data_IF_171103010061
#
_entry.id   IF_171103010061
#
_cell.length_a   1.000
_cell.length_b   1.000
_cell.length_c   1.000
_cell.angle_alpha   90.00
_cell.angle_beta   90.00
_cell.angle_gamma   90.00
#
_symmetry.space_group_name_H-M   'P 1'
#
loop_
_entity.id
_entity.type
_entity.pdbx_description
1 polymer ?
#
# COMPACT_ATOMS: atom_id res chain seq x y z
N UNK A 1 25.02 -0.84 17.72
CA UNK A 1 23.64 -1.42 17.88
C UNK A 1 23.01 -0.92 16.39
N UNK A 2 21.93 -1.61 15.47
CA UNK A 2 21.56 -1.69 14.64
C UNK A 2 20.46 -0.57 14.42
N UNK A 3 19.78 -0.11 13.37
CA UNK A 3 18.59 0.66 13.35
C UNK A 3 17.82 0.33 14.22
N UNK A 4 17.41 -0.84 13.89
CA UNK A 4 16.65 -2.16 14.10
C UNK A 4 16.68 -2.32 15.77
N UNK A 5 17.72 -2.43 16.06
CA UNK A 5 17.89 -3.08 17.35
C UNK A 5 17.38 -1.71 18.41
N UNK A 6 17.82 -0.26 18.00
CA UNK A 6 17.37 0.29 18.80
C UNK A 6 15.87 1.01 18.86
N UNK A 7 15.15 1.00 17.55
CA UNK A 7 13.71 0.68 17.99
C UNK A 7 13.25 -0.21 18.77
N UNK A 8 13.67 -1.95 18.78
CA UNK A 8 13.72 -2.83 19.53
C UNK A 8 13.46 -2.40 20.59
N UNK A 9 14.39 -1.62 21.95
CA UNK A 9 14.97 -1.24 22.96
C UNK A 9 14.20 0.10 23.18
N UNK A 10 13.30 0.66 22.49
CA UNK A 10 12.66 1.72 22.79
C UNK A 10 11.10 1.00 23.23
N UNK A 11 10.84 0.14 22.08
CA UNK A 11 9.44 -0.63 22.27
C UNK A 11 9.45 -1.50 23.68
N UNK A 12 10.60 -2.14 23.94
CA UNK A 12 10.82 -2.95 24.82
C UNK A 12 10.43 -2.34 26.81
N UNK A 13 10.62 -0.33 26.50
CA UNK A 13 10.37 -0.16 27.75
C UNK A 13 9.27 0.19 27.88
N UNK A 14 8.33 -0.39 26.78
CA UNK A 14 6.94 -0.04 27.41
C UNK A 14 5.65 -1.74 27.27
N UNK A 15 6.43 -2.39 27.79
CA UNK A 15 5.74 -3.78 27.65
C UNK A 15 4.67 -3.54 28.95
N UNK A 16 3.06 -3.84 28.00
CA UNK A 16 2.25 -4.00 29.07
C UNK A 16 1.26 -4.65 28.65
N UNK A 17 -0.01 -4.78 29.14
CA UNK A 17 -0.68 -6.00 28.78
C UNK A 17 -1.50 -5.71 27.16
N UNK A 18 -0.99 -4.82 27.03
CA UNK A 18 -1.35 -3.89 25.46
C UNK A 18 -0.55 -4.21 24.62
N UNK A 19 0.65 -3.74 24.85
CA UNK A 19 1.96 -3.45 23.96
C UNK A 19 2.84 -5.00 24.33
N UNK A 20 2.65 -5.35 23.30
CA UNK A 20 3.80 -6.56 23.16
C UNK A 20 4.68 -6.89 22.45
N UNK A 21 6.29 -6.93 22.72
CA UNK A 21 7.56 -6.54 21.96
C UNK A 21 8.14 -8.19 21.87
N UNK A 22 8.36 -8.17 20.66
CA UNK A 22 9.59 -9.32 20.56
C UNK A 22 9.03 -11.01 21.12
N UNK A 23 9.63 -11.77 21.67
CA UNK A 23 9.72 -12.75 22.45
C UNK A 23 8.25 -12.86 23.28
N UNK A 24 7.95 -11.30 24.05
CA UNK A 24 6.69 -11.31 25.00
C UNK A 24 5.63 -11.45 23.97
N UNK A 25 5.05 -11.12 22.39
CA UNK A 25 4.41 -11.09 21.86
C UNK A 25 3.65 -13.11 21.84
N UNK A 26 2.58 -13.17 22.28
CA UNK A 26 2.44 -14.39 22.35
C UNK A 26 1.58 -15.00 21.03
N UNK A 27 2.35 -16.40 20.51
CA UNK A 27 1.97 -16.67 18.90
C UNK A 27 1.09 -16.66 18.40
N UNK A 28 -0.15 -16.92 19.05
CA UNK A 28 -1.48 -16.55 18.43
C UNK A 28 -1.68 -15.17 18.10
N UNK A 29 -1.36 -14.03 19.01
CA UNK A 29 -1.20 -13.06 18.62
C UNK A 29 -0.37 -12.41 17.47
N UNK A 30 0.60 -12.88 17.51
CA UNK A 30 1.84 -12.62 15.80
C UNK A 30 1.08 -13.62 14.58
N UNK A 31 0.57 -14.57 14.96
CA UNK A 31 -0.17 -15.46 13.59
C UNK A 31 -1.45 -14.64 13.63
N UNK A 32 -2.29 -13.90 14.14
CA UNK A 32 -2.86 -13.17 14.15
C UNK A 32 -2.84 -11.58 13.11
N UNK A 33 -1.46 -11.36 13.85
CA UNK A 33 -1.31 -10.23 12.78
C UNK A 33 -0.58 -10.45 11.71
N UNK A 34 0.30 -11.08 11.60
CA UNK A 34 0.83 -11.98 10.54
C UNK A 34 -0.78 -12.23 9.39
N UNK A 35 -1.45 -12.79 9.49
CA UNK A 35 -2.53 -13.12 9.03
C UNK A 35 -3.49 -12.18 8.55
N UNK A 36 -3.90 -11.04 9.20
CA UNK A 36 -4.95 -9.79 9.32
C UNK A 36 -4.59 -8.83 8.68
N UNK A 37 -2.78 -8.22 9.30
CA UNK A 37 -2.16 -6.93 8.31
C UNK A 37 -2.19 -7.11 7.49
N UNK A 38 -1.94 -6.35 6.82
CA UNK A 38 -1.25 -5.87 5.25
C UNK A 38 0.63 -6.16 5.45
N UNK A 39 1.52 -6.56 6.01
CA UNK A 39 2.43 -7.29 6.68
C UNK A 39 3.07 -8.33 5.65
N UNK A 40 4.18 -7.58 4.64
CA UNK A 40 4.95 -8.82 4.23
C UNK A 40 5.21 -9.65 4.70
N UNK A 41 5.44 -10.72 4.05
CA UNK A 41 6.29 -11.86 4.41
C UNK A 41 7.97 -11.58 5.07
N UNK A 42 8.40 -10.78 4.35
CA UNK A 42 10.02 -10.59 5.04
C UNK A 42 9.93 -9.38 5.73
N UNK A 43 9.00 -8.58 6.01
CA UNK A 43 8.76 -7.92 7.72
C UNK A 43 8.96 -8.90 8.75
N UNK A 44 9.54 -8.76 9.46
CA UNK A 44 10.06 -8.81 10.72
C UNK A 44 9.02 -7.92 11.87
N UNK A 45 8.15 -8.40 12.97
CA UNK A 45 7.13 -7.73 14.04
C UNK A 45 7.93 -7.77 14.92
N UNK A 46 8.46 -6.39 15.31
CA UNK A 46 9.43 -6.34 16.34
C UNK A 46 7.89 -6.16 17.77
N UNK A 47 6.92 -5.19 17.38
CA UNK A 47 5.88 -4.99 19.05
C UNK A 47 4.55 -4.70 18.00
N UNK A 48 3.48 -5.61 18.74
CA UNK A 48 2.00 -4.90 18.48
C UNK A 48 1.31 -4.64 19.59
N UNK A 49 0.42 -4.07 18.91
CA UNK A 49 -0.92 -3.01 19.68
C UNK A 49 -1.99 -4.25 20.00
N UNK A 50 -2.60 -4.48 20.76
CA UNK A 50 -3.92 -5.19 20.44
C UNK A 50 -5.48 -3.95 20.90
N UNK A 51 -5.83 -3.96 19.72
CA UNK A 51 -6.64 -2.96 19.70
C UNK A 51 -8.18 -3.92 19.67
N UNK A 52 -8.44 -5.28 19.98
CA UNK A 52 -9.36 -5.53 20.02
C UNK A 52 -9.81 -5.70 21.39
N UNK A 53 -11.09 -5.78 21.08
CA UNK A 53 -12.38 -5.73 22.10
C UNK A 53 -11.77 -7.04 23.53
N UNK A 54 -11.71 -8.66 22.79
CA UNK A 54 -11.61 -9.70 23.21
C UNK A 54 -10.19 -10.20 23.03
N UNK A 55 -8.75 -9.51 22.72
CA UNK A 55 -8.05 -9.52 22.92
C UNK A 55 -6.99 -10.45 21.74
N UNK A 56 -7.73 -10.43 20.80
CA UNK A 56 -7.23 -11.83 19.74
C UNK A 56 -6.03 -11.02 18.95
N UNK A 57 -5.96 -9.41 19.12
CA UNK A 57 -4.79 -8.95 18.62
C UNK A 57 -5.33 -9.07 16.95
N UNK A 58 -6.25 -8.91 16.55
CA UNK A 58 -6.71 -9.07 14.74
C UNK A 58 -6.48 -7.36 14.59
N UNK A 59 -6.57 -6.58 15.13
CA UNK A 59 -7.19 -5.38 14.67
C UNK A 59 -6.23 -4.75 16.04
N UNK A 60 -5.15 -3.60 15.38
CA UNK A 60 -4.42 -2.74 15.44
C UNK A 60 -3.02 -1.94 15.20
N UNK A 61 -2.28 -2.13 15.80
CA UNK A 61 -0.88 -1.22 15.19
C UNK A 61 0.14 -2.60 15.69
N UNK A 62 1.08 -2.48 14.42
CA UNK A 62 2.42 -3.28 14.26
C UNK A 62 3.59 -2.95 14.16
N UNK A 63 4.62 -2.81 14.96
CA UNK A 63 6.04 -2.17 14.63
C UNK A 63 6.66 -2.99 14.11
N UNK A 64 7.10 -3.03 12.82
CA UNK A 64 8.13 -3.95 11.74
C UNK A 64 9.20 -3.15 11.44
N UNK A 65 10.23 -4.09 10.55
CA UNK A 65 11.80 -3.46 10.34
C UNK A 65 11.54 -2.50 9.43
N UNK A 66 10.70 -2.70 8.35
CA UNK A 66 10.36 -1.51 7.55
C UNK A 66 9.78 -0.37 8.22
N UNK A 67 8.94 -0.48 8.53
CA UNK A 67 7.61 0.45 9.33
C UNK A 67 6.80 0.19 10.20
N UNK A 68 5.43 0.86 10.11
CA UNK A 68 4.58 0.68 11.28
C UNK A 68 3.40 0.14 10.08
N UNK A 69 2.92 -0.94 10.59
CA UNK A 69 1.09 -1.49 9.73
C UNK A 69 0.05 -1.38 10.60
N UNK A 70 -1.04 -0.59 10.23
CA UNK A 70 -2.29 -0.59 10.65
C UNK A 70 -3.48 -2.01 10.18
N UNK A 71 -4.23 -2.42 11.04
CA UNK A 71 -5.37 -3.04 10.45
C UNK A 71 -6.20 -2.43 11.73
N UNK A 72 -6.99 -1.20 11.67
CA UNK A 72 -8.42 -0.97 12.38
C UNK A 72 -9.43 -1.43 11.84
N UNK A 73 -10.50 -1.30 13.03
CA UNK A 73 -11.45 -1.92 13.14
C UNK A 73 -12.50 -1.25 11.88
N UNK A 74 -14.14 -1.73 11.44
CA UNK A 74 -14.45 -0.47 10.91
C UNK A 74 -14.93 0.52 10.68
N UNK A 75 -15.09 1.52 12.32
CA UNK A 75 -14.63 2.69 12.40
C UNK A 75 -14.30 3.92 12.39
N UNK A 76 -13.16 3.16 11.62
CA UNK A 76 -12.02 4.03 10.61
C UNK A 76 -12.18 3.96 9.61
N UNK A 77 -12.00 4.86 8.74
CA UNK A 77 -12.03 4.78 6.84
C UNK A 77 -10.34 4.01 6.52
N UNK A 78 -9.68 4.25 6.82
CA UNK A 78 -8.15 4.23 6.44
C UNK A 78 -8.09 2.47 7.63
N UNK A 79 -9.25 1.31 6.92
CA UNK A 79 -8.97 0.42 7.65
C UNK A 79 -7.24 -0.54 7.77
N UNK A 80 -6.82 -0.45 6.74
CA UNK A 80 -5.67 -0.86 5.98
C UNK A 80 -4.72 0.22 5.78
N UNK A 81 -3.21 0.02 6.84
CA UNK A 81 -2.14 1.25 6.35
C UNK A 81 -0.93 0.70 6.17
N UNK A 82 0.05 1.41 5.96
CA UNK A 82 1.45 1.54 6.10
C UNK A 82 2.55 2.59 6.02
N UNK A 83 3.41 2.84 7.28
CA UNK A 83 3.51 3.83 7.38
C UNK A 83 5.35 3.61 7.24
N UNK A 84 6.07 3.76 6.26
CA UNK A 84 7.74 3.46 6.50
C UNK A 84 8.40 4.46 7.06
N UNK A 85 9.70 4.07 7.47
CA UNK A 85 9.82 4.94 8.86
C UNK A 85 10.45 6.13 8.08
N UNK A 86 10.67 6.56 6.71
CA UNK A 86 10.99 7.90 6.78
C UNK A 86 10.23 8.40 6.51
N UNK A 87 8.92 8.27 6.20
CA UNK A 87 7.76 9.26 6.34
C UNK A 87 7.49 9.63 7.87
N UNK A 88 7.65 8.45 8.53
CA UNK A 88 7.50 8.76 10.24
C UNK A 88 8.23 9.99 10.61
N UNK A 89 9.50 9.81 9.90
CA UNK A 89 10.17 11.41 10.33
C UNK A 89 9.49 12.52 11.02
N UNK A 90 8.87 13.27 9.84
CA UNK A 90 8.48 14.39 9.60
C UNK A 90 6.56 14.50 10.05
N UNK A 91 6.63 13.19 10.28
CA UNK A 91 4.91 12.99 10.53
C UNK A 91 4.15 13.78 11.55
N UNK A 92 3.09 14.20 11.81
CA UNK A 92 2.64 14.60 12.75
C UNK A 92 1.61 13.96 13.55
N UNK A 93 2.31 13.44 14.58
CA UNK A 93 1.56 12.51 15.78
C UNK A 93 0.42 13.24 16.61
N UNK A 94 -0.79 13.16 16.65
CA UNK A 94 -1.97 13.90 17.18
C UNK A 94 -2.95 12.88 17.69
N UNK A 95 -3.30 13.59 18.80
CA UNK A 95 -4.78 12.60 18.97
C UNK A 95 -6.22 12.86 18.70
N UNK A 96 -6.61 12.05 17.89
CA UNK A 96 -7.83 12.29 16.68
C UNK A 96 -8.68 11.66 17.05
N UNK A 97 -10.26 12.38 18.12
CA UNK A 97 -11.10 12.18 18.19
C UNK A 97 -10.89 11.45 19.75
N UNK A 98 -11.84 10.72 20.03
CA UNK A 98 -12.11 9.88 21.09
C UNK A 98 -11.20 8.92 21.03
N UNK A 99 -11.15 7.94 20.54
CA UNK A 99 -10.25 6.83 20.47
C UNK A 99 -9.19 6.53 19.34
N UNK A 100 -8.82 7.41 18.82
CA UNK A 100 -7.88 7.31 17.40
C UNK A 100 -6.90 8.30 17.80
N UNK A 101 -5.28 7.72 17.95
CA UNK A 101 -4.33 8.13 17.29
C UNK A 101 -3.99 8.69 15.56
N UNK A 102 -3.91 10.16 15.27
CA UNK A 102 -3.92 10.21 13.74
C UNK A 102 -1.61 10.16 12.80
N UNK A 103 -1.11 10.06 12.56
CA UNK A 103 0.35 10.41 12.46
C UNK A 103 -0.02 11.07 10.83
N UNK A 104 -0.13 10.58 9.89
CA UNK A 104 -0.86 11.09 8.65
C UNK A 104 -2.16 11.23 8.27
N UNK A 105 -2.76 11.74 7.36
CA UNK A 105 -4.16 11.99 6.65
C UNK A 105 -4.52 10.49 6.52
N UNK A 106 -3.49 10.08 5.60
CA UNK A 106 -3.73 8.11 5.01
C UNK A 106 -3.00 7.49 6.03
N UNK A 107 -2.46 7.63 7.76
CA UNK A 107 -2.17 6.66 8.46
C UNK A 107 -2.92 7.13 9.92
N UNK A 108 -4.58 6.41 10.45
CA UNK A 108 -4.55 6.14 11.77
C UNK A 108 -4.61 5.37 12.36
N UNK A 109 -4.51 5.01 13.67
CA UNK A 109 -4.63 3.97 14.49
C UNK A 109 -5.85 4.14 15.89
N UNK A 110 -6.54 3.40 15.23
CA UNK A 110 -7.94 3.19 16.43
C UNK A 110 -7.19 2.38 17.37
N UNK A 111 -7.77 2.85 18.42
CA UNK A 111 -7.40 1.79 20.14
C UNK A 111 -8.90 1.91 20.56
N UNK A 112 -9.76 1.76 19.79
CA UNK A 112 -11.20 1.20 20.50
C UNK A 112 -11.44 0.77 21.64
N UNK A 113 -10.74 -1.17 21.14
CA UNK A 113 -10.84 -1.96 21.91
C UNK A 113 -9.33 -2.23 22.82
N UNK A 114 -8.46 -1.25 22.98
CA UNK A 114 -7.21 -1.23 23.44
C UNK A 114 -7.23 -0.85 25.32
N UNK A 115 -6.60 -1.40 25.96
CA UNK A 115 -6.10 -0.88 27.38
C UNK A 115 -5.24 0.29 26.77
N UNK A 116 -4.56 0.43 26.14
CA UNK A 116 -3.54 1.39 25.83
C UNK A 116 -3.87 2.60 25.43
N UNK A 117 -3.30 3.52 26.58
CA UNK A 117 -3.85 4.93 26.39
C UNK A 117 -3.16 6.13 24.84
N UNK A 118 -4.36 5.94 24.40
CA UNK A 118 -3.53 7.42 23.23
C UNK A 118 -2.58 7.77 23.32
N UNK A 119 -2.63 8.88 24.78
CA UNK A 119 -1.55 9.81 25.02
C UNK A 119 -0.39 8.69 25.20
N UNK A 120 -0.30 7.77 25.67
CA UNK A 120 0.45 6.75 26.20
C UNK A 120 1.32 6.28 24.76
N UNK A 121 0.38 6.13 23.94
CA UNK A 121 1.17 5.58 22.28
C UNK A 121 1.32 7.19 21.47
N UNK A 122 0.89 8.14 22.24
CA UNK A 122 1.34 9.45 21.22
C UNK A 122 3.11 9.32 22.30
N UNK A 123 3.44 9.45 23.06
CA UNK A 123 4.69 9.03 23.53
C UNK A 123 5.12 8.62 23.17
N UNK A 124 5.27 7.01 22.92
CA UNK A 124 5.77 5.68 22.23
C UNK A 124 6.46 6.29 21.11
N UNK A 125 5.80 6.75 20.35
CA UNK A 125 5.92 6.50 18.87
C UNK A 125 6.57 8.12 18.88
N UNK A 126 6.39 9.22 19.93
CA UNK A 126 7.23 10.60 19.53
C UNK A 126 8.76 9.91 20.26
N UNK A 127 8.84 9.04 20.65
CA UNK A 127 10.42 8.46 21.09
C UNK A 127 11.03 7.60 19.98
N UNK A 128 9.99 6.89 19.34
CA UNK A 128 10.47 5.77 18.04
C UNK A 128 10.87 6.66 17.12
N UNK A 129 9.86 7.94 16.73
CA UNK A 129 10.37 9.24 15.97
C UNK A 129 11.84 9.54 16.21
N UNK A 130 11.78 10.19 17.92
CA UNK A 130 13.20 11.43 18.09
C UNK A 130 14.43 10.01 17.50
N UNK A 131 14.52 8.51 17.78
CA UNK A 131 15.38 7.62 17.82
C UNK A 131 15.12 7.72 15.80
N UNK A 132 14.49 7.61 15.26
CA UNK A 132 14.57 7.43 13.73
C UNK A 132 14.69 8.62 13.41
N UNK A 133 14.54 9.79 13.93
CA UNK A 133 14.92 10.97 13.13
C UNK A 133 16.72 11.48 13.38
N UNK A 134 16.98 10.92 14.73
CA UNK A 134 18.06 10.94 15.39
C UNK A 134 19.17 10.23 14.40
N UNK A 135 19.01 9.14 14.25
CA UNK A 135 19.68 7.84 13.33
C UNK A 135 19.63 8.77 11.91
N UNK A 136 18.66 8.77 11.16
CA UNK A 136 18.64 9.37 9.90
C UNK A 136 19.43 11.07 9.65
N UNK A 137 19.02 11.88 10.76
CA UNK A 137 20.28 13.05 10.96
C UNK A 137 21.88 12.66 11.09
N UNK A 138 21.59 11.40 11.88
CA UNK A 138 23.43 11.15 12.02
C UNK A 138 24.23 11.16 10.92
N UNK A 139 23.09 10.25 10.45
CA UNK A 139 23.77 9.45 8.72
C UNK A 139 24.36 11.06 8.14
N UNK A 140 23.03 11.77 7.39
CA UNK A 140 22.99 12.70 7.23
C UNK A 140 24.22 14.24 7.55
N UNK A 141 24.68 13.87 9.02
CA UNK A 141 25.59 14.85 9.75
C UNK A 141 27.27 14.30 10.06
N UNK A 142 27.26 12.75 9.84
CA UNK A 142 28.66 12.48 9.17
C UNK A 142 28.84 12.81 7.34
N UNK A 143 27.64 13.61 6.74
CA UNK A 143 27.81 14.06 5.71
C UNK A 143 27.79 15.54 5.24
N UNK A 144 28.78 16.12 6.10
CA UNK A 144 28.85 17.31 5.70
C UNK A 144 29.40 17.98 4.26
N UNK A 145 28.52 17.42 3.12
CA UNK A 145 28.97 17.94 1.87
C UNK A 145 26.84 18.32 1.16
N UNK A 146 27.28 19.47 0.30
CA UNK A 146 26.53 20.10 -0.35
C UNK A 146 25.41 18.89 -0.81
N UNK A 147 24.38 19.40 -1.02
CA UNK A 147 23.25 17.83 -0.77
C UNK A 147 23.45 16.99 -2.30
N UNK A 148 24.38 16.25 -2.19
CA UNK A 148 24.49 15.52 -3.64
C UNK A 148 23.22 14.42 -3.15
N UNK A 149 22.34 14.59 -4.28
CA UNK A 149 21.18 13.75 -3.85
C UNK A 149 22.18 12.22 -4.32
N UNK A 150 21.87 11.08 -3.59
CA UNK A 150 22.09 9.77 -3.26
C UNK A 150 21.62 9.64 -4.61
N UNK A 151 23.51 8.87 -5.34
CA UNK A 151 23.16 7.92 -6.93
C UNK A 151 22.45 6.77 -6.92
N UNK A 152 22.02 6.53 -5.53
CA UNK A 152 21.24 5.26 -5.98
C UNK A 152 19.98 4.92 -6.18
N UNK A 153 19.23 6.56 -5.51
CA UNK A 153 17.60 6.89 -5.45
C UNK A 153 17.12 7.64 -6.33
N UNK A 154 16.22 7.26 -6.84
CA UNK A 154 15.31 7.88 -7.98
C UNK A 154 14.36 9.18 -7.29
N UNK A 155 14.16 10.18 -8.26
CA UNK A 155 12.94 11.01 -8.02
C UNK A 155 12.02 11.17 -9.35
N UNK A 156 11.12 10.64 -9.19
CA UNK A 156 10.10 10.92 -10.00
C UNK A 156 9.39 12.53 -10.36
N UNK A 157 8.89 12.55 -11.78
CA UNK A 157 8.02 13.45 -12.05
C UNK A 157 6.85 12.98 -12.94
N UNK A 158 5.68 13.05 -12.11
CA UNK A 158 4.37 12.69 -12.69
C UNK A 158 3.92 14.19 -12.66
N UNK A 159 3.15 14.33 -13.63
CA UNK A 159 2.34 15.66 -13.99
C UNK A 159 3.11 16.77 -12.98
N UNK A 160 3.54 17.51 -13.41
CA UNK A 160 4.93 18.02 -12.72
C UNK A 160 4.66 18.70 -11.03
N UNK A 161 4.27 17.24 -10.72
CA UNK A 161 4.73 16.89 -9.10
C UNK A 161 5.91 16.02 -8.75
N UNK A 162 6.85 16.37 -8.04
CA UNK A 162 8.10 15.18 -7.20
C UNK A 162 7.67 14.32 -6.64
N UNK A 163 7.99 13.26 -6.69
CA UNK A 163 7.59 12.36 -5.62
C UNK A 163 9.15 11.40 -5.90
N UNK A 164 9.38 10.69 -4.55
CA UNK A 164 10.43 9.81 -4.56
C UNK A 164 11.50 10.81 -2.57
N UNK A 165 12.71 10.24 -2.50
CA UNK A 165 13.39 9.34 -3.66
C UNK A 165 13.01 8.05 -2.92
N UNK A 166 13.01 7.06 -4.34
CA UNK A 166 13.16 5.63 -4.39
C UNK A 166 14.03 4.93 -4.98
N UNK A 167 13.97 3.86 -3.93
CA UNK A 167 14.70 3.09 -4.70
C UNK A 167 14.59 2.74 -6.21
N UNK A 168 15.47 1.67 -7.21
CA UNK A 168 15.27 1.31 -8.58
C UNK A 168 14.01 -0.17 -7.90
N UNK A 169 14.32 -1.12 -7.29
CA UNK A 169 12.98 -1.76 -7.28
C UNK A 169 11.34 -1.27 -7.09
N UNK A 170 11.53 -0.37 -6.17
CA UNK A 170 10.37 0.49 -5.83
C UNK A 170 9.61 1.28 -7.12
N UNK A 171 10.55 1.57 -8.10
CA UNK A 171 10.35 2.27 -9.61
C UNK A 171 9.89 0.99 -10.00
N UNK A 172 10.93 0.39 -10.31
CA UNK A 172 10.08 -1.27 -11.43
C UNK A 172 9.04 -1.43 -10.64
N UNK A 173 8.64 -1.47 -8.94
CA UNK A 173 7.02 -2.08 -8.84
C UNK A 173 5.90 -1.21 -9.38
N UNK A 174 6.31 0.08 -9.28
CA UNK A 174 5.35 1.26 -9.92
C UNK A 174 5.44 1.13 -11.08
N UNK A 175 6.40 0.73 -12.06
CA UNK A 175 6.42 0.60 -13.49
C UNK A 175 5.49 -0.54 -13.84
N UNK A 176 5.09 -1.57 -12.90
CA UNK A 176 4.72 -2.72 -13.19
C UNK A 176 3.85 -3.79 -12.65
N UNK A 177 3.30 -2.30 -11.70
CA UNK A 177 1.62 -1.95 -10.84
C UNK A 177 0.81 -1.22 -12.33
N UNK A 178 1.24 -0.62 -12.99
CA UNK A 178 0.75 0.67 -13.87
C UNK A 178 0.77 1.94 -12.83
N UNK A 179 1.39 2.16 -11.72
CA UNK A 179 1.46 3.36 -10.72
C UNK A 179 1.89 4.57 -11.91
N UNK A 180 2.58 3.74 -12.12
CA UNK A 180 3.59 4.89 -13.51
C UNK A 180 4.05 4.52 -14.59
N UNK A 181 3.70 5.74 -15.72
CA UNK A 181 3.80 5.18 -17.02
C UNK A 181 5.02 5.82 -17.57
N UNK A 182 6.05 4.75 -18.45
CA UNK A 182 7.42 5.26 -18.68
C UNK A 182 7.85 6.09 -19.53
N UNK A 183 6.84 6.05 -20.33
CA UNK A 183 7.30 6.91 -21.58
C UNK A 183 6.18 8.45 -21.13
N UNK A 184 5.69 9.11 -19.76
CA UNK A 184 5.58 10.30 -19.43
C UNK A 184 5.85 10.63 -18.03
N UNK A 185 6.84 9.88 -17.52
CA UNK A 185 6.91 10.10 -16.06
C UNK A 185 8.70 10.19 -16.64
N UNK A 186 9.41 11.61 -16.23
CA UNK A 186 10.36 11.99 -15.90
C UNK A 186 11.40 11.21 -14.53
N UNK A 187 12.65 10.74 -14.50
CA UNK A 187 13.42 10.22 -13.47
C UNK A 187 14.63 11.41 -13.16
N UNK A 188 15.01 10.99 -12.14
CA UNK A 188 16.43 11.49 -12.04
C UNK A 188 16.93 10.83 -11.01
N UNK A 189 18.82 10.54 -10.70
CA UNK A 189 18.61 10.67 -9.67
C UNK A 189 20.37 11.66 -9.78
N UNK A 190 20.94 11.28 -8.34
CA UNK A 190 22.20 11.89 -8.43
C UNK A 190 23.26 11.50 -9.27
N UNK A 191 24.24 12.75 -9.94
CA UNK A 191 24.90 12.44 -10.91
C UNK A 191 24.15 12.67 -12.32
N UNK A 192 22.94 12.80 -12.59
CA UNK A 192 22.56 13.08 -13.59
C UNK A 192 22.27 14.49 -13.80
N UNK A 193 22.72 15.17 -15.27
CA UNK A 193 22.78 16.28 -15.42
C UNK A 193 21.45 17.04 -15.77
N UNK A 194 20.19 16.41 -16.08
CA UNK A 194 18.76 16.37 -16.19
C UNK A 194 18.43 15.14 -16.15
N UNK A 195 16.91 15.65 -15.71
CA UNK A 195 15.60 14.45 -15.80
C UNK A 195 15.91 13.51 -17.04
N UNK A 196 15.52 11.98 -16.96
CA UNK A 196 14.81 11.12 -18.53
C UNK A 196 14.01 10.85 -18.37
N UNK A 197 13.43 10.90 -19.46
CA UNK A 197 11.75 9.55 -19.30
C UNK A 197 12.14 8.37 -18.71
N UNK A 198 11.13 7.59 -17.75
CA UNK A 198 11.64 6.44 -17.53
C UNK A 198 12.07 5.33 -18.37
N UNK A 199 11.19 5.42 -19.69
CA UNK A 199 11.35 4.24 -20.78
C UNK A 199 12.83 4.91 -21.61
N UNK A 200 14.09 5.73 -21.41
CA UNK A 200 15.10 5.90 -21.93
C UNK A 200 16.15 5.93 -21.16
N UNK A 201 16.07 5.13 -19.44
CA UNK A 201 16.84 4.75 -18.85
C UNK A 201 16.67 3.32 -18.87
N UNK A 202 18.20 2.68 -18.54
CA UNK A 202 18.90 1.43 -18.86
C UNK A 202 17.58 0.43 -17.71
N UNK A 203 18.08 0.70 -16.48
CA UNK A 203 17.44 0.19 -15.63
C UNK A 203 16.00 0.31 -15.59
N UNK A 204 15.18 0.85 -16.59
CA UNK A 204 13.30 0.92 -16.40
C UNK A 204 13.59 0.06 -17.91
N UNK A 205 14.07 0.28 -18.87
CA UNK A 205 14.00 0.41 -20.51
C UNK A 205 13.42 -1.00 -20.46
N UNK A 206 13.50 -2.19 -19.69
CA UNK A 206 13.58 -3.57 -20.05
C UNK A 206 12.74 -3.81 -19.08
N UNK A 207 11.93 -2.82 -18.30
CA UNK A 207 10.76 -3.03 -17.45
C UNK A 207 9.42 -3.45 -18.23
N UNK A 208 8.67 -4.63 -18.66
CA UNK A 208 7.77 -4.59 -19.55
C UNK A 208 6.56 -3.75 -19.25
N UNK A 209 6.14 -2.94 -20.01
CA UNK A 209 4.82 -1.77 -19.58
C UNK A 209 3.53 -2.72 -19.30
N UNK A 210 2.83 -1.95 -18.23
CA UNK A 210 2.02 -2.43 -17.36
C UNK A 210 1.08 -2.85 -18.64
N UNK A 211 0.76 -3.78 -18.81
CA UNK A 211 -0.31 -4.30 -19.79
C UNK A 211 -1.95 -4.56 -19.05
N UNK A 212 -2.76 -3.47 -19.02
CA UNK A 212 -4.40 -3.44 -18.58
C UNK A 212 -4.78 -4.80 -18.72
N UNK A 213 -5.35 -5.17 -17.69
CA UNK A 213 -6.08 -6.88 -17.75
C UNK A 213 -7.73 -6.50 -18.51
N UNK A 214 -7.60 -7.14 -19.51
CA UNK A 214 -8.87 -6.84 -20.67
C UNK A 214 -10.02 -7.81 -20.35
N UNK A 215 -11.04 -7.38 -19.34
CA UNK A 215 -12.21 -7.68 -19.21
C UNK A 215 -12.74 -8.59 -19.51
N UNK A 216 -12.95 -8.95 -20.77
CA UNK A 216 -13.77 -9.47 -21.53
C UNK A 216 -13.01 -10.96 -21.87
N UNK A 217 -12.02 -10.91 -21.70
CA UNK A 217 -11.30 -12.15 -21.62
C UNK A 217 -10.49 -12.97 -20.27
N UNK A 218 -10.46 -11.87 -18.80
CA UNK A 218 -10.32 -12.33 -17.86
C UNK A 218 -10.78 -13.61 -16.91
N UNK A 219 -9.65 -14.56 -16.70
CA UNK A 219 -9.99 -15.71 -15.75
C UNK A 219 -10.69 -15.19 -14.26
N UNK A 220 -10.66 -15.91 -13.63
CA UNK A 220 -11.38 -15.71 -12.14
C UNK A 220 -10.41 -15.40 -11.23
N UNK A 221 -8.94 -15.86 -11.46
CA UNK A 221 -7.65 -15.79 -10.82
C UNK A 221 -7.39 -14.30 -11.31
N UNK A 222 -7.91 -13.66 -12.88
CA UNK A 222 -7.63 -12.35 -12.98
C UNK A 222 -8.01 -11.17 -12.06
N UNK A 223 -9.44 -11.87 -12.36
CA UNK A 223 -10.68 -10.99 -11.84
C UNK A 223 -10.61 -11.00 -10.00
N UNK A 224 -9.73 -11.71 -9.35
CA UNK A 224 -9.59 -11.73 -7.99
C UNK A 224 -7.86 -10.69 -7.35
N UNK A 225 -7.25 -10.24 -8.25
CA UNK A 225 -6.11 -9.47 -8.28
C UNK A 225 -6.87 -8.22 -8.00
N UNK A 226 -8.23 -7.78 -8.61
CA UNK A 226 -8.70 -6.31 -8.71
C UNK A 226 -9.27 -5.77 -7.12
N UNK A 227 -9.12 -4.58 -7.25
CA UNK A 227 -9.57 -4.15 -6.00
C UNK A 227 -11.33 -4.28 -6.09
N UNK A 228 -11.88 -4.40 -4.55
CA UNK A 228 -13.30 -5.08 -4.17
C UNK A 228 -13.44 -6.00 -4.44
N UNK A 229 -12.75 -6.73 -5.93
CA UNK A 229 -13.52 -7.95 -6.09
C UNK A 229 -12.99 -9.04 -4.99
N UNK A 230 -14.26 -9.89 -4.67
CA UNK A 230 -14.58 -11.39 -3.58
C UNK A 230 -14.41 -12.21 -5.00
N UNK A 231 -14.17 -13.41 -4.49
CA UNK A 231 -14.46 -14.79 -5.64
C UNK A 231 -16.29 -14.90 -5.53
N UNK A 232 -17.07 -14.44 -4.95
CA UNK A 232 -18.39 -15.12 -5.10
C UNK A 232 -18.80 -14.01 -6.18
N UNK A 233 -18.11 -12.41 -6.16
CA UNK A 233 -18.63 -11.15 -7.53
C UNK A 233 -18.08 -11.46 -8.51
N UNK A 234 -16.56 -12.15 -8.43
CA UNK A 234 -16.13 -12.63 -9.69
C UNK A 234 -16.81 -13.71 -10.00
N UNK A 235 -17.31 -14.76 -9.48
CA UNK A 235 -17.94 -15.51 -10.37
C UNK A 235 -18.76 -15.08 -11.09
N UNK A 236 -19.78 -14.12 -10.11
CA UNK A 236 -21.17 -13.42 -10.71
C UNK A 236 -20.74 -12.54 -11.96
N UNK A 237 -19.67 -12.07 -12.44
CA UNK A 237 -19.01 -11.63 -13.21
C UNK A 237 -19.03 -12.15 -14.53
N UNK A 238 -18.45 -13.33 -14.21
CA UNK A 238 -18.22 -14.14 -15.37
C UNK A 238 -19.50 -14.79 -15.86
N UNK A 239 -20.59 -15.18 -14.95
CA UNK A 239 -21.77 -15.27 -15.17
C UNK A 239 -22.36 -14.17 -16.19
N UNK A 240 -22.39 -13.03 -15.99
CA UNK A 240 -22.99 -12.20 -16.47
C UNK A 240 -22.57 -11.80 -17.95
N UNK A 241 -20.96 -11.85 -17.77
CA UNK A 241 -20.78 -12.04 -19.08
C UNK A 241 -20.76 -12.58 -20.06
N UNK A 242 -20.66 -14.17 -19.82
CA UNK A 242 -21.00 -14.97 -20.50
C UNK A 242 -22.45 -15.06 -21.18
N UNK A 243 -23.63 -14.34 -19.90
CA UNK A 243 -25.05 -14.61 -20.49
C UNK A 243 -25.53 -13.05 -21.47
N UNK A 244 -24.27 -12.25 -21.09
CA UNK A 244 -24.16 -10.85 -22.02
C UNK A 244 -23.29 -10.58 -23.70
N UNK A 245 -22.30 -12.25 -23.56
CA UNK A 245 -21.57 -12.30 -24.60
C UNK A 245 -20.73 -11.08 -24.68
N UNK A 246 -20.11 -10.91 -23.49
CA UNK A 246 -19.52 -9.86 -23.19
C UNK A 246 -19.74 -8.58 -22.33
N UNK A 247 -18.97 -7.05 -21.90
CA UNK A 247 -19.43 -6.16 -21.42
C UNK A 247 -18.84 -4.96 -22.78
N UNK A 248 -19.44 -4.60 -23.36
CA UNK A 248 -19.75 -3.00 -23.83
C UNK A 248 -18.79 -1.62 -23.48
N UNK A 249 -19.63 -1.53 -22.20
CA UNK A 249 -19.37 -0.15 -21.41
C UNK A 249 -19.08 -0.78 -20.03
N UNK A 250 -18.00 -0.04 -19.48
CA UNK A 250 -17.09 0.11 -17.64
C UNK A 250 -18.37 0.45 -17.18
N UNK A 251 -19.34 0.80 -17.11
CA UNK A 251 -20.62 0.66 -16.06
C UNK A 251 -21.05 -0.35 -15.70
N UNK A 252 -21.50 -1.16 -16.82
CA UNK A 252 -21.62 -2.49 -16.90
C UNK A 252 -21.03 -3.71 -16.11
N UNK A 253 -19.36 -3.14 -16.20
CA UNK A 253 -18.70 -3.77 -15.33
C UNK A 253 -18.58 -3.65 -14.08
N UNK A 254 -18.82 -2.49 -13.72
CA UNK A 254 -19.19 -1.38 -12.31
C UNK A 254 -20.16 -1.87 -11.45
N UNK A 255 -21.70 -2.32 -12.33
CA UNK A 255 -22.73 -2.80 -11.84
C UNK A 255 -22.37 -4.05 -12.00
N UNK A 256 -21.50 -4.96 -12.63
CA UNK A 256 -21.95 -6.41 -12.16
C UNK A 256 -20.76 -6.96 -10.88
N UNK A 257 -19.58 -5.80 -10.83
CA UNK A 257 -18.53 -6.22 -10.00
C UNK A 257 -19.27 -5.58 -8.54
N UNK A 258 -20.22 -4.77 -8.30
CA UNK A 258 -20.72 -4.16 -7.56
C UNK A 258 -19.92 -3.09 -6.84
N UNK A 259 -18.90 -2.91 -7.29
CA UNK A 259 -18.02 -1.58 -7.03
C UNK A 259 -18.71 -0.61 -6.83
N UNK A 260 -17.91 0.08 -5.53
CA UNK A 260 -17.99 1.56 -4.80
C UNK A 260 -17.32 2.26 -5.98
N UNK A 261 -17.75 3.99 -5.92
CA UNK A 261 -17.06 4.48 -6.70
C UNK A 261 -15.26 4.84 -6.87
N UNK A 262 -14.75 4.75 -5.77
CA UNK A 262 -13.70 4.57 -5.94
C UNK A 262 -12.71 3.20 -6.07
N UNK A 263 -13.61 2.29 -5.66
CA UNK A 263 -13.09 0.91 -6.38
C UNK A 263 -13.26 0.49 -7.51
N UNK A 264 -14.57 1.50 -8.63
CA UNK A 264 -14.41 1.45 -9.50
C UNK A 264 -13.46 2.20 -10.70
N UNK A 265 -12.94 3.39 -9.80
CA UNK A 265 -11.92 4.01 -10.79
C UNK A 265 -10.33 3.51 -10.45
N UNK A 266 -10.25 2.66 -9.58
CA UNK A 266 -8.53 1.63 -9.35
C UNK A 266 -8.97 0.50 -10.47
N UNK A 267 -10.39 -0.36 -10.93
CA UNK A 267 -10.00 -1.19 -11.83
C UNK A 267 -10.59 -0.69 -12.88
N UNK A 268 -10.62 0.98 -12.97
CA UNK A 268 -10.74 1.03 -14.78
C UNK A 268 -9.62 1.45 -15.10
N UNK A 269 -8.22 2.27 -13.97
CA UNK A 269 -6.63 2.32 -14.34
C UNK A 269 -6.74 0.81 -14.63
N UNK A 270 -6.70 0.14 -14.25
CA UNK A 270 -5.69 -0.98 -14.30
C UNK A 270 -7.16 -2.35 -15.16
N UNK A 271 -7.59 -2.05 -15.96
CA UNK A 271 -8.44 -2.83 -16.74
C UNK A 271 -8.65 -2.33 -18.23
N UNK A 272 -8.85 -3.26 -18.77
CA UNK A 272 -9.36 -2.26 -20.65
C UNK A 272 -10.98 -3.22 -20.92
N UNK A 273 -11.58 -2.84 -21.92
CA UNK A 273 -12.48 -3.16 -22.26
C UNK A 273 -12.47 -3.38 -24.00
N UNK A 274 -12.38 -4.65 -24.81
CA UNK A 274 -11.61 -4.60 -25.86
C UNK A 274 -13.62 -5.23 -26.24
N UNK A 275 -14.03 -4.16 -27.50
CA UNK A 275 -15.16 -5.03 -27.63
C UNK A 275 -14.85 -6.03 -28.56
N UNK A 276 -15.82 -6.64 -28.43
CA UNK A 276 -16.09 -8.12 -29.14
C UNK A 276 -16.81 -8.11 -30.55
N UNK A 277 -15.52 -8.97 -31.15
CA UNK A 277 -16.00 -8.95 -32.60
C UNK A 277 -17.42 -9.34 -32.89
N UNK A 278 -18.09 -8.29 -33.50
CA UNK A 278 -19.76 -9.12 -33.91
C UNK A 278 -19.51 -10.11 -34.73
N UNK A 279 -19.86 -11.35 -34.45
CA UNK A 279 -19.98 -11.97 -36.00
C UNK A 279 -20.73 -11.54 -37.04
N UNK A 280 -20.04 -11.53 -38.32
CA UNK A 280 -21.13 -11.08 -39.12
C UNK A 280 -22.24 -11.38 -39.20
N UNK A 281 -23.46 -10.99 -38.96
CA UNK A 281 -24.68 -11.25 -38.86
C UNK A 281 -25.50 -12.15 -40.32
N UNK A 282 -25.63 -13.31 -39.62
CA UNK A 282 -26.04 -13.88 -40.80
C UNK A 282 -27.86 -12.82 -41.17
N UNK A 283 -27.75 -12.64 -42.42
CA UNK A 283 -28.24 -12.06 -43.51
C UNK A 283 -29.84 -12.66 -43.29
N UNK A 284 -31.39 -11.52 -42.98
CA UNK A 284 -32.50 -11.87 -42.70
C UNK A 284 -32.71 -12.72 -44.32
N UNK A 285 -33.09 -13.83 -44.10
CA UNK A 285 -33.59 -14.08 -45.24
C UNK A 285 -35.50 -13.78 -45.26
N UNK A 286 -35.61 -13.21 -46.56
CA UNK A 286 -36.69 -13.14 -47.08
C UNK A 286 -37.37 -14.10 -47.63
N UNK A 287 -38.25 -14.94 -47.06
CA UNK A 287 -38.93 -15.83 -47.74
C UNK A 287 -39.65 -15.10 -48.61
N UNK A 288 -40.06 -15.70 -49.93
CA UNK A 288 -41.15 -14.68 -51.07
C UNK A 288 -42.04 -15.08 -51.58
#
# INVERSE_FOLDING_TARGET
MSFIEGIFEICDQYINDSWYVGEAIPEKKLRNVIKEFPIPPDEEVLAVVDCTMFGSCKIGLAICTGGMFVNNDWTIEERKGYLPWYDFIDAKIELDGKYNVKVTPAFRIGLSGSMLKRAELVTILQHIQSYVSKVYRKDKASEDITPEMDESMWMLEIENEKFGPYPTETVIDMISGGQVEQDKTMAWKGGMEQGKVLSSISEFADVPPFERMELNNASIQDLLLLPGVDLKTAQHFIEERSKRNGFSHFNEVRDSLHLQPHQFEQVRKLTTLKPLNKMPGRGRIIDF
#
